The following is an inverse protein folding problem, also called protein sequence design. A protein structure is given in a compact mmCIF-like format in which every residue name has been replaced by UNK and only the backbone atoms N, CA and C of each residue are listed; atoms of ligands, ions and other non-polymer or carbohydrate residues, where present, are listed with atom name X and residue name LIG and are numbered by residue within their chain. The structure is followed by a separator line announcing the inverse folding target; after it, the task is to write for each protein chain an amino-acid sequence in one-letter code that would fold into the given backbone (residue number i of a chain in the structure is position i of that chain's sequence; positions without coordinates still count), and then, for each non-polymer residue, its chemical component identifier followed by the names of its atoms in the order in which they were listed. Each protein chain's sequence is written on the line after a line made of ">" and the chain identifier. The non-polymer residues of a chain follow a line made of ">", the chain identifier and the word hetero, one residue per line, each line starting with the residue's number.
data_IF_640865997883
#
_entry.id   IF_640865997883
#
_cell.length_a   1.000
_cell.length_b   1.000
_cell.length_c   1.000
_cell.angle_alpha   90.00
_cell.angle_beta   90.00
_cell.angle_gamma   90.00
#
_symmetry.space_group_name_H-M   'P 1'
#
loop_
_entity.id
_entity.type
_entity.pdbx_description
1 polymer ?
#
# COMPACT_ATOMS: atom_id res chain seq x y z
N UNK A 1 0.85 -23.61 -20.12
CA UNK A 1 0.90 -24.67 -19.61
C UNK A 1 2.47 -25.15 -18.98
N UNK A 2 3.87 -24.82 -18.92
CA UNK A 2 4.70 -25.14 -18.27
C UNK A 2 4.68 -23.64 -17.09
N UNK A 3 4.39 -22.86 -17.29
CA UNK A 3 4.59 -21.88 -15.90
C UNK A 3 4.14 -21.78 -14.70
N UNK A 4 2.78 -23.15 -14.93
CA UNK A 4 2.25 -22.96 -13.70
C UNK A 4 3.03 -24.27 -12.62
N UNK A 5 3.84 -25.27 -13.45
CA UNK A 5 4.23 -26.47 -13.12
C UNK A 5 5.49 -25.84 -12.12
N UNK A 6 6.49 -24.66 -12.60
CA UNK A 6 7.42 -23.77 -11.89
C UNK A 6 6.86 -23.18 -10.76
N UNK A 7 5.58 -22.93 -10.87
CA UNK A 7 5.22 -22.01 -9.63
C UNK A 7 4.51 -23.56 -8.34
N UNK A 8 4.21 -24.42 -9.25
CA UNK A 8 3.64 -25.34 -8.15
C UNK A 8 5.41 -25.95 -7.23
N UNK A 9 6.26 -26.14 -8.01
CA UNK A 9 7.66 -27.04 -7.68
C UNK A 9 7.95 -25.94 -6.52
N UNK A 10 7.99 -24.09 -6.48
CA UNK A 10 8.42 -23.40 -5.68
C UNK A 10 7.66 -23.73 -4.65
N UNK A 11 6.00 -23.70 -4.56
CA UNK A 11 5.23 -23.65 -3.24
C UNK A 11 5.43 -25.29 -2.67
N UNK A 12 5.87 -26.33 -3.50
CA UNK A 12 6.43 -27.46 -2.59
C UNK A 12 7.22 -27.56 -2.16
N UNK A 13 8.56 -26.42 -2.63
CA UNK A 13 10.17 -26.62 -1.66
C UNK A 13 9.17 -26.09 -0.29
N UNK A 14 8.75 -24.74 -0.88
CA UNK A 14 8.68 -23.64 0.19
C UNK A 14 7.55 -24.79 1.53
N UNK A 15 6.47 -25.19 1.27
CA UNK A 15 5.69 -26.29 2.01
C UNK A 15 7.00 -27.24 2.74
N UNK A 16 8.32 -28.05 1.94
CA UNK A 16 8.81 -28.93 2.64
C UNK A 16 8.53 -30.02 2.31
N UNK A 17 7.60 -30.33 1.44
CA UNK A 17 7.08 -31.51 0.40
C UNK A 17 8.06 -31.99 -0.59
N UNK A 18 9.12 -30.79 -1.24
CA UNK A 18 10.11 -31.72 -1.63
C UNK A 18 11.49 -30.97 -1.65
N UNK A 19 12.68 -31.79 -1.59
CA UNK A 19 13.95 -31.36 -1.43
C UNK A 19 14.26 -30.30 -2.16
N UNK A 20 15.27 -29.52 -1.67
CA UNK A 20 16.19 -28.14 -2.14
C UNK A 20 16.93 -29.31 -3.65
N UNK A 21 17.40 -30.28 -3.57
CA UNK A 21 18.75 -30.68 -4.80
C UNK A 21 17.51 -31.51 -5.29
N UNK A 22 16.47 -32.15 -4.66
CA UNK A 22 15.49 -32.53 -6.12
C UNK A 22 15.08 -31.77 -6.54
N UNK A 23 14.51 -30.74 -6.52
CA UNK A 23 13.71 -29.31 -7.09
C UNK A 23 14.90 -28.79 -8.31
N UNK A 24 16.21 -28.90 -7.54
CA UNK A 24 17.34 -28.76 -8.62
C UNK A 24 17.34 -29.29 -9.62
N UNK A 25 17.72 -30.66 -9.52
CA UNK A 25 17.80 -31.69 -10.56
C UNK A 25 16.73 -31.51 -11.37
N UNK A 26 15.62 -31.29 -10.97
CA UNK A 26 13.82 -31.72 -11.34
C UNK A 26 14.21 -30.07 -12.72
N UNK A 27 15.05 -28.92 -12.23
CA UNK A 27 15.54 -27.89 -13.31
C UNK A 27 16.54 -27.71 -14.07
N UNK A 28 17.77 -29.03 -13.59
CA UNK A 28 19.21 -28.51 -13.88
C UNK A 28 19.02 -28.70 -16.00
N UNK A 29 17.70 -29.36 -16.46
CA UNK A 29 17.57 -29.54 -17.91
C UNK A 29 16.97 -28.16 -18.49
N UNK A 30 16.38 -27.75 -17.44
CA UNK A 30 15.41 -26.62 -18.23
C UNK A 30 15.91 -25.26 -18.50
N UNK A 31 16.71 -24.55 -19.78
CA UNK A 31 17.31 -23.52 -20.33
C UNK A 31 15.79 -22.61 -20.54
N UNK A 32 16.06 -21.73 -19.81
CA UNK A 32 14.80 -20.37 -19.66
C UNK A 32 15.26 -20.05 -21.76
N UNK A 33 14.47 -20.28 -22.42
CA UNK A 33 14.41 -19.90 -23.96
C UNK A 33 14.71 -18.11 -23.41
N UNK A 34 15.26 -17.42 -24.79
CA UNK A 34 16.25 -16.01 -25.00
C UNK A 34 14.32 -14.77 -24.65
N UNK A 35 13.55 -15.33 -25.11
CA UNK A 35 12.62 -14.61 -25.20
C UNK A 35 11.80 -14.52 -23.45
N UNK A 36 11.97 -15.89 -22.66
CA UNK A 36 11.88 -16.11 -21.01
C UNK A 36 12.78 -15.26 -19.88
N UNK A 37 14.11 -15.44 -20.53
CA UNK A 37 15.27 -14.69 -19.95
C UNK A 37 14.85 -13.22 -20.32
N UNK A 38 14.69 -12.74 -21.43
CA UNK A 38 13.95 -11.12 -21.78
C UNK A 38 13.10 -10.73 -21.16
N UNK A 39 11.91 -11.74 -20.89
CA UNK A 39 10.89 -11.80 -20.20
C UNK A 39 10.23 -11.31 -18.57
N UNK A 40 11.99 -12.30 -18.13
CA UNK A 40 12.00 -12.18 -16.79
C UNK A 40 12.75 -10.76 -16.46
N UNK A 41 13.80 -10.43 -17.29
CA UNK A 41 14.33 -8.95 -17.20
C UNK A 41 13.25 -7.87 -16.86
N UNK A 42 11.99 -7.84 -18.33
CA UNK A 42 11.10 -6.96 -18.14
C UNK A 42 10.42 -6.93 -17.16
N UNK A 43 10.07 -7.59 -16.63
CA UNK A 43 9.16 -8.17 -15.44
C UNK A 43 9.94 -7.85 -13.90
N UNK A 44 11.19 -7.52 -14.09
CA UNK A 44 11.83 -6.64 -13.42
C UNK A 44 12.09 -7.38 -12.07
N UNK A 45 12.88 -9.25 -12.03
CA UNK A 45 13.22 -9.50 -11.05
C UNK A 45 14.88 -9.24 -10.85
N UNK A 46 15.28 -8.43 -11.57
CA UNK A 46 16.86 -8.32 -11.26
C UNK A 46 17.01 -7.19 -11.43
N UNK A 47 16.44 -6.08 -11.89
CA UNK A 47 16.50 -4.55 -12.17
C UNK A 47 16.22 -3.84 -11.25
N UNK A 48 17.42 -3.10 -10.64
CA UNK A 48 16.70 -1.72 -9.83
C UNK A 48 16.02 -0.89 -10.04
N UNK A 49 14.69 -0.51 -9.45
CA UNK A 49 13.66 0.26 -10.30
C UNK A 49 14.28 1.78 -10.20
N UNK A 50 14.23 2.57 -11.18
CA UNK A 50 14.83 3.77 -11.80
C UNK A 50 13.98 4.31 -10.54
N UNK A 51 14.99 6.06 -10.31
CA UNK A 51 14.13 7.14 -9.08
C UNK A 51 12.86 7.27 -9.52
N UNK A 52 11.58 7.43 -8.86
CA UNK A 52 10.89 8.25 -9.24
C UNK A 52 9.57 7.13 -9.64
N UNK A 53 10.09 5.88 -9.75
CA UNK A 53 9.07 4.53 -10.59
C UNK A 53 8.12 4.65 -8.85
N UNK A 54 7.40 4.83 -9.43
CA UNK A 54 5.69 4.61 -8.79
C UNK A 54 5.17 2.86 -9.07
N UNK A 55 5.48 2.16 -7.56
CA UNK A 55 4.98 1.02 -7.78
C UNK A 55 3.58 0.99 -7.57
N UNK A 56 2.37 1.23 -7.95
CA UNK A 56 1.16 1.17 -7.38
C UNK A 56 0.81 -0.33 -7.03
N UNK A 57 0.15 -1.14 -6.65
CA UNK A 57 -0.35 -2.29 -5.88
C UNK A 57 -2.14 -1.97 -6.39
N UNK A 58 -2.02 -3.02 -7.32
CA UNK A 58 -3.48 -2.89 -7.72
C UNK A 58 -4.53 -2.31 -6.22
N UNK A 59 -5.98 -1.83 -6.38
CA UNK A 59 -6.30 -1.68 -5.45
C UNK A 59 -6.87 -3.10 -4.76
N UNK A 60 -7.03 -3.03 -3.64
CA UNK A 60 -7.37 -4.02 -2.94
C UNK A 60 -8.39 -4.61 -2.89
N UNK A 61 -8.67 -5.94 -3.03
CA UNK A 61 -10.38 -6.73 -3.06
C UNK A 61 -11.12 -6.11 -2.27
N UNK A 62 -10.59 -5.94 -1.08
CA UNK A 62 -11.18 -5.28 0.08
C UNK A 62 -11.96 -4.00 0.31
N UNK A 63 -12.06 -3.40 -0.78
CA UNK A 63 -12.30 -1.93 -1.02
C UNK A 63 -13.59 -1.70 -1.70
N UNK A 64 -13.97 -3.38 -2.52
CA UNK A 64 -15.13 -3.08 -3.24
C UNK A 64 -16.04 -4.11 -2.21
N UNK A 65 -15.73 -4.00 -1.28
CA UNK A 65 -16.63 -5.21 0.06
C UNK A 65 -17.94 -4.03 0.45
N UNK A 66 -18.87 -4.78 0.01
CA UNK A 66 -20.43 -4.11 0.68
C UNK A 66 -20.77 -3.56 2.44
N UNK A 67 -19.50 -4.40 2.82
CA UNK A 67 -19.51 -3.98 4.11
C UNK A 67 -18.60 -2.27 4.19
N UNK A 68 -17.74 -2.23 3.26
CA UNK A 68 -17.19 -0.91 3.25
C UNK A 68 -18.44 0.45 3.04
N UNK A 69 -18.88 0.11 2.27
CA UNK A 69 -19.91 0.81 1.55
C UNK A 69 -20.99 0.93 2.60
N UNK A 70 -21.61 -0.32 3.22
CA UNK A 70 -22.13 -0.17 4.90
C UNK A 70 -21.53 0.91 6.00
N UNK A 71 -20.11 0.56 6.11
CA UNK A 71 -19.54 1.64 6.71
C UNK A 71 -19.57 2.71 6.65
N UNK A 72 -19.03 3.50 5.08
CA UNK A 72 -19.02 4.84 5.03
C UNK A 72 -20.58 5.11 5.04
N UNK A 73 -21.70 4.72 4.71
CA UNK A 73 -22.94 5.18 5.24
C UNK A 73 -23.28 5.43 6.44
N UNK A 74 -22.81 4.44 7.46
CA UNK A 74 -22.98 4.25 8.70
C UNK A 74 -21.74 5.99 9.52
N UNK A 75 -21.08 6.09 8.89
CA UNK A 75 -20.30 6.84 9.71
C UNK A 75 -20.74 7.91 9.14
N UNK A 76 -21.49 8.58 7.74
CA UNK A 76 -21.41 9.49 7.44
C UNK A 76 -22.76 9.94 8.42
N UNK A 77 -24.10 8.84 8.49
CA UNK A 77 -24.78 9.26 9.09
C UNK A 77 -24.65 9.41 10.78
N UNK A 78 -23.84 8.96 11.20
CA UNK A 78 -23.06 9.01 12.85
C UNK A 78 -22.35 10.70 12.55
N UNK A 79 -21.74 11.04 11.84
CA UNK A 79 -20.72 12.03 11.66
C UNK A 79 -21.77 13.63 11.67
N UNK A 80 -22.77 13.14 10.83
CA UNK A 80 -23.92 14.26 10.81
C UNK A 80 -24.44 14.13 12.10
N UNK A 81 -24.74 13.59 12.21
CA UNK A 81 -26.05 12.66 13.48
C UNK A 81 -25.32 14.21 14.84
N UNK A 82 -24.54 13.18 14.96
CA UNK A 82 -22.99 14.42 16.36
C UNK A 82 -22.89 15.61 15.83
N UNK A 83 -22.54 16.08 14.59
CA UNK A 83 -22.42 17.62 14.38
C UNK A 83 -23.47 18.37 14.70
N UNK A 84 -24.62 17.90 14.24
CA UNK A 84 -26.03 18.22 13.78
C UNK A 84 -26.58 18.84 15.40
N UNK A 85 -26.18 17.24 16.25
CA UNK A 85 -26.93 17.33 17.69
C UNK A 85 -26.06 18.54 18.72
N UNK A 86 -24.60 18.80 18.39
CA UNK A 86 -23.47 19.17 18.59
C UNK A 86 -24.00 20.83 18.06
N UNK A 87 -24.46 21.74 17.01
CA UNK A 87 -24.97 22.46 16.70
C UNK A 87 -26.17 23.24 17.45
N UNK A 88 -26.64 22.53 17.51
CA UNK A 88 -28.51 21.92 18.37
C UNK A 88 -28.17 22.22 19.40
N UNK A 89 -27.18 21.58 20.95
CA UNK A 89 -26.51 21.79 21.73
C UNK A 89 -26.24 23.15 21.89
N UNK A 90 -25.05 23.77 21.46
CA UNK A 90 -24.50 24.54 21.28
C UNK A 90 -25.57 26.14 20.95
N UNK A 91 -26.48 25.80 20.54
CA UNK A 91 -27.94 27.40 20.06
C UNK A 91 -28.64 27.07 21.34
N UNK A 92 -28.53 25.52 22.12
CA UNK A 92 -29.91 25.81 23.48
C UNK A 92 -28.99 25.86 24.58
N UNK A 93 -27.88 26.39 24.67
CA UNK A 93 -26.81 26.56 26.05
C UNK A 93 -26.64 24.88 26.65
N UNK A 94 -26.71 23.96 25.91
CA UNK A 94 -26.04 23.15 26.46
C UNK A 94 -24.91 22.79 27.24
N UNK A 95 -24.63 22.63 28.60
CA UNK A 95 -23.01 22.30 29.43
C UNK A 95 -21.91 22.03 28.58
N UNK A 96 -20.87 22.27 29.02
CA UNK A 96 -19.76 22.14 28.07
C UNK A 96 -18.89 20.74 27.38
N UNK A 97 -19.43 20.44 28.89
CA UNK A 97 -19.00 18.62 29.42
C UNK A 97 -19.70 17.84 28.24
N UNK A 98 -21.67 18.20 27.84
CA UNK A 98 -21.58 17.54 27.23
C UNK A 98 -21.78 18.15 25.36
N UNK A 99 -21.24 19.62 25.11
CA UNK A 99 -20.69 19.88 23.99
C UNK A 99 -19.48 19.38 23.48
N UNK A 100 -18.39 19.05 24.33
CA UNK A 100 -17.31 18.12 24.27
C UNK A 100 -17.39 17.29 23.84
N UNK A 101 -18.00 16.43 24.46
CA UNK A 101 -18.57 15.01 24.05
C UNK A 101 -19.06 14.63 22.81
N UNK A 102 -19.94 15.75 21.91
CA UNK A 102 -20.41 15.37 20.65
C UNK A 102 -19.58 16.00 19.73
N UNK A 103 -18.69 16.98 20.35
CA UNK A 103 -17.17 17.49 19.16
C UNK A 103 -16.11 16.13 19.47
N UNK A 104 -15.98 15.41 20.20
CA UNK A 104 -15.48 14.20 20.43
C UNK A 104 -15.88 13.20 19.91
N UNK A 105 -17.26 12.77 19.70
CA UNK A 105 -17.44 11.81 18.71
C UNK A 105 -17.40 12.10 17.27
N UNK A 106 -17.81 13.02 16.78
CA UNK A 106 -17.96 13.44 15.76
C UNK A 106 -16.57 13.51 15.00
N UNK A 107 -15.60 14.09 15.61
CA UNK A 107 -13.70 13.31 15.43
C UNK A 107 -13.42 11.87 15.80
N UNK A 108 -13.95 11.25 16.29
CA UNK A 108 -13.71 10.07 16.64
C UNK A 108 -14.26 9.19 15.01
N UNK A 109 -15.54 9.09 15.26
CA UNK A 109 -16.40 9.00 13.50
C UNK A 109 -15.70 9.39 12.36
N UNK A 110 -14.93 10.59 12.03
CA UNK A 110 -14.13 10.66 11.01
C UNK A 110 -13.01 10.34 11.13
N UNK A 111 -12.10 10.09 12.35
CA UNK A 111 -10.80 9.77 12.29
C UNK A 111 -11.01 8.20 12.41
N UNK A 112 -12.39 7.24 12.47
CA UNK A 112 -12.16 5.35 11.91
C UNK A 112 -12.46 5.65 10.72
N UNK A 113 -13.28 6.41 10.61
CA UNK A 113 -13.44 6.51 8.41
C UNK A 113 -12.01 6.62 7.84
N UNK A 114 -11.69 7.72 8.13
CA UNK A 114 -10.39 8.07 7.82
C UNK A 114 -8.85 6.79 7.80
N UNK A 115 -8.75 6.10 8.92
CA UNK A 115 -7.72 5.04 9.28
C UNK A 115 -8.64 4.03 7.87
N UNK A 116 -9.94 3.67 8.29
CA UNK A 116 -10.78 2.76 7.31
C UNK A 116 -9.89 2.88 5.65
N UNK A 117 -10.03 4.33 4.98
CA UNK A 117 -10.26 4.72 4.23
C UNK A 117 -8.77 4.74 3.91
N UNK A 118 -7.49 5.33 4.37
CA UNK A 118 -6.34 4.91 4.15
C UNK A 118 -5.94 3.31 3.91
N UNK A 119 -6.54 2.50 4.78
CA UNK A 119 -6.07 1.00 5.14
C UNK A 119 -6.59 0.60 4.24
N UNK A 120 -7.77 0.73 3.47
CA UNK A 120 -8.46 -0.18 2.98
C UNK A 120 -8.97 -0.03 1.19
N UNK A 121 -9.21 1.20 1.47
CA UNK A 121 -9.48 2.21 -0.34
C UNK A 121 -8.20 2.44 -0.67
N UNK A 122 -7.35 3.18 -0.38
CA UNK A 122 -6.59 4.24 -0.58
C UNK A 122 -5.27 2.94 -1.17
N UNK A 123 -5.26 2.93 -2.17
CA UNK A 123 -4.37 2.10 -3.00
C UNK A 123 -2.78 2.01 -2.63
N UNK A 124 -1.94 1.07 -1.94
CA UNK A 124 -0.69 1.44 -1.22
C UNK A 124 0.25 1.26 -2.69
N UNK A 125 0.81 2.54 -1.84
CA UNK A 125 1.91 3.53 -3.16
C UNK A 125 3.50 2.60 -2.66
N UNK A 126 4.23 1.96 -3.75
CA UNK A 126 5.25 1.80 -3.24
C UNK A 126 6.47 2.84 -3.89
N UNK A 127 6.72 4.17 -3.70
CA UNK A 127 7.81 4.82 -4.09
C UNK A 127 9.29 4.41 -3.64
N UNK A 128 9.86 4.25 -5.19
CA UNK A 128 11.50 4.21 -4.84
C UNK A 128 11.96 5.44 -4.47
N UNK A 129 12.45 5.54 -3.54
CA UNK A 129 13.32 7.40 -3.18
C UNK A 129 14.40 6.77 -2.91
N UNK A 130 15.93 7.24 -3.73
CA UNK A 130 17.30 7.58 -3.14
C UNK A 130 17.28 7.77 -2.28
N UNK A 131 17.92 7.45 -1.18
CA UNK A 131 18.56 8.34 0.07
C UNK A 131 20.01 9.61 -0.65
N UNK A 132 19.18 10.48 -0.65
CA UNK A 132 20.62 11.66 -0.76
C UNK A 132 21.30 11.42 0.69
N UNK A 133 22.95 11.37 0.07
CA UNK A 133 23.87 11.54 1.23
C UNK A 133 23.51 12.66 1.84
N UNK A 134 23.55 12.20 3.35
CA UNK A 134 23.04 13.80 4.21
C UNK A 134 24.09 14.78 3.98
N UNK A 135 25.45 14.17 3.64
CA UNK A 135 26.69 14.95 3.17
C UNK A 135 26.97 15.19 2.13
N UNK A 136 27.24 16.05 1.32
CA UNK A 136 27.90 15.85 0.08
C UNK A 136 29.29 16.90 0.21
N UNK A 137 30.61 16.63 0.04
CA UNK A 137 32.01 16.65 0.00
C UNK A 137 31.91 17.69 -1.13
N UNK A 138 33.05 18.79 -0.26
CA UNK A 138 33.48 19.61 -1.56
C UNK A 138 33.77 18.89 -3.20
N UNK A 139 34.54 18.04 -2.57
CA UNK A 139 35.04 17.60 -3.85
C UNK A 139 34.39 16.11 -4.88
N UNK A 140 32.90 16.23 -4.50
CA UNK A 140 32.19 15.43 -5.52
C UNK A 140 31.20 16.48 -6.23
N UNK A 141 31.76 16.88 -7.25
CA UNK A 141 30.73 18.03 -7.90
C UNK A 141 29.55 17.15 -8.63
N UNK A 142 29.75 16.07 -9.20
CA UNK A 142 29.00 15.38 -10.04
C UNK A 142 27.43 15.11 -8.98
N UNK A 143 27.35 15.18 -7.85
CA UNK A 143 26.10 15.31 -7.12
C UNK A 143 25.12 16.60 -6.82
N UNK A 144 25.92 17.69 -7.62
CA UNK A 144 25.78 19.02 -7.18
C UNK A 144 24.64 19.17 -8.42
N UNK A 145 23.20 20.00 -7.41
CA UNK A 145 21.88 20.24 -8.57
C UNK A 145 22.57 21.83 -8.82
N UNK A 146 22.92 22.10 -9.70
CA UNK A 146 22.08 23.70 -9.88
C UNK A 146 21.09 23.91 -10.27
N UNK A 147 20.62 24.82 -9.24
CA UNK A 147 19.49 25.31 -8.78
C UNK A 147 19.86 26.80 -10.08
N UNK A 148 18.94 26.85 -10.99
CA UNK A 148 18.97 27.84 -11.81
C UNK A 148 17.72 28.75 -11.00
N UNK A 149 18.18 30.12 -11.34
CA UNK A 149 17.48 31.35 -10.50
C UNK A 149 16.68 31.63 -11.35
#
# INVERSE_FOLDING_TARGET
>A
MKTDQVLTLLRDVKSGAVSIDDARNALEGVSLSEEQYESAIEHGVFTKPKVGTVVRATISPAAESWLMVLFFIWGIFWTTYWSFTLTYGLLNGWDQQQLAFHLGMTFMTLIMMGIIYLRFVLPDLVVVKHRRNKYIPIKDTDTWKKYDA
#
